data_IF_196980616689
#
_entry.id   IF_196980616689
#
_cell.length_a   1.000
_cell.length_b   1.000
_cell.length_c   1.000
_cell.angle_alpha   90.00
_cell.angle_beta   90.00
_cell.angle_gamma   90.00
#
_symmetry.space_group_name_H-M   'P 1'
#
loop_
_entity.id
_entity.type
_entity.pdbx_description
1 polymer ?
#
# COMPACT_ATOMS: atom_id res chain seq x y z
N UNK A 1 4.70 1.89 9.30
CA UNK A 1 3.44 2.76 9.09
C UNK A 1 2.41 2.17 8.20
N UNK A 2 1.52 1.96 8.25
CA UNK A 2 -0.10 1.09 7.61
C UNK A 2 -0.11 1.31 6.17
N UNK A 3 -0.57 0.35 5.77
CA UNK A 3 -1.49 0.55 4.50
C UNK A 3 -2.53 1.77 4.43
N UNK A 4 -2.88 1.97 4.96
CA UNK A 4 -4.07 2.84 5.33
C UNK A 4 -3.45 4.44 5.11
N UNK A 5 -2.27 4.33 6.20
CA UNK A 5 -1.59 5.63 5.94
C UNK A 5 -0.77 6.22 4.42
N UNK A 6 -0.12 4.87 4.17
CA UNK A 6 0.42 4.66 2.86
C UNK A 6 -0.64 5.67 1.62
N UNK A 7 -2.08 5.06 1.62
CA UNK A 7 -3.10 5.42 0.70
C UNK A 7 -3.12 6.95 1.12
N UNK A 8 -3.14 7.33 2.21
CA UNK A 8 -3.52 8.83 2.60
C UNK A 8 -2.15 9.64 2.27
N UNK A 9 -1.01 9.20 2.34
CA UNK A 9 0.30 9.89 2.37
C UNK A 9 0.65 10.54 0.86
N UNK A 10 0.19 9.21 -0.21
CA UNK A 10 0.32 8.92 -1.62
C UNK A 10 -0.75 9.42 -1.94
N UNK A 11 -2.11 9.67 -2.05
CA UNK A 11 -3.42 10.21 -2.60
C UNK A 11 -3.71 8.89 -3.39
N UNK A 12 -3.61 7.71 -2.53
CA UNK A 12 -3.66 6.75 -3.72
C UNK A 12 -4.90 5.89 -3.09
N UNK A 13 -6.28 5.63 -3.98
CA UNK A 13 -6.70 4.94 -3.40
C UNK A 13 -6.83 3.53 -3.19
N UNK A 14 -7.60 2.55 -2.55
CA UNK A 14 -7.23 0.88 -2.51
C UNK A 14 -6.92 -0.21 -3.79
N UNK A 15 -7.71 0.86 -5.04
CA UNK A 15 -7.50 -0.04 -5.95
C UNK A 15 -6.68 0.22 -7.04
N UNK A 16 -6.13 1.72 -6.80
CA UNK A 16 -4.66 2.27 -7.20
C UNK A 16 -3.38 1.67 -6.78
N UNK A 17 -3.51 1.22 -5.73
CA UNK A 17 -2.57 0.70 -4.67
C UNK A 17 -2.28 -0.80 -5.20
N UNK A 18 -3.67 -1.25 -5.39
CA UNK A 18 -3.37 -2.43 -5.59
C UNK A 18 -2.86 -3.17 -7.24
N UNK A 19 -3.73 -2.27 -8.03
CA UNK A 19 -2.83 -2.11 -9.71
C UNK A 19 -1.45 -1.31 -9.85
N UNK A 20 -1.15 -0.97 -8.83
CA UNK A 20 0.32 -0.51 -8.48
C UNK A 20 1.19 -1.29 -8.43
N UNK A 21 1.05 -2.42 -7.47
CA UNK A 21 2.04 -3.12 -7.54
C UNK A 21 1.80 -4.75 -7.76
N UNK A 22 0.35 -4.92 -8.31
CA UNK A 22 0.05 -6.01 -8.49
C UNK A 22 -0.22 -7.20 -7.63
N UNK A 23 -0.87 -6.45 -6.48
CA UNK A 23 -1.59 -7.33 -5.38
C UNK A 23 -3.37 -7.58 -5.74
N UNK A 24 -3.75 -8.68 -5.56
CA UNK A 24 -5.51 -8.64 -5.21
C UNK A 24 -5.65 -7.83 -4.61
N UNK A 25 -7.47 -7.04 -5.25
CA UNK A 25 -7.44 -5.85 -4.25
C UNK A 25 -8.43 -6.31 -2.51
N UNK A 26 -8.94 -7.34 -2.48
CA UNK A 26 -8.71 -8.02 -1.27
C UNK A 26 -7.72 -7.94 -0.27
N UNK A 27 -6.76 -8.20 -1.10
CA UNK A 27 -5.37 -8.11 0.25
C UNK A 27 -5.06 -6.65 0.47
N UNK A 28 -5.39 -5.95 -0.27
CA UNK A 28 -5.51 -4.35 -0.38
C UNK A 28 -6.26 -3.83 0.89
N UNK A 29 -7.41 -4.56 0.65
CA UNK A 29 -8.58 -4.18 1.68
C UNK A 29 -8.60 -4.81 3.09
N UNK A 30 -8.06 -6.19 2.93
CA UNK A 30 -7.58 -6.91 4.85
C UNK A 30 -6.65 -5.84 4.84
N UNK A 31 -5.50 -5.34 4.55
CA UNK A 31 -4.58 -4.62 5.22
C UNK A 31 -4.92 -3.59 5.43
N UNK A 32 -5.80 -2.05 4.84
CA UNK A 32 -6.22 -1.28 4.72
C UNK A 32 -7.34 -1.14 5.99
N UNK A 33 -8.20 -2.16 5.95
CA UNK A 33 -9.11 -2.39 7.19
C UNK A 33 -8.46 -2.71 8.21
N UNK A 34 -7.26 -3.06 8.36
CA UNK A 34 -6.77 -3.72 9.96
C UNK A 34 -6.76 -4.88 9.91
N UNK A 35 -7.42 -5.95 9.10
CA UNK A 35 -7.97 -7.67 9.15
C UNK A 35 -6.75 -8.42 9.35
N UNK A 36 -5.59 -7.63 8.15
CA UNK A 36 -4.23 -8.50 8.76
C UNK A 36 -3.38 -7.19 8.60
N UNK A 37 -1.97 -7.61 8.90
CA UNK A 37 -0.82 -6.62 8.68
C UNK A 37 0.02 -7.34 7.63
N UNK A 38 0.37 -6.04 6.33
CA UNK A 38 1.33 -6.52 5.37
C UNK A 38 2.49 -6.92 6.28
N UNK A 39 3.70 -8.13 5.43
CA UNK A 39 4.82 -8.01 6.14
C UNK A 39 5.87 -6.94 6.03
N UNK A 40 6.19 -6.58 7.20
CA UNK A 40 7.20 -4.97 7.24
C UNK A 40 8.06 -4.67 6.04
N UNK A 41 8.80 -5.51 5.17
CA UNK A 41 9.69 -5.32 4.39
C UNK A 41 8.74 -5.09 2.68
N UNK A 42 7.39 -5.70 2.81
CA UNK A 42 5.92 -4.96 2.33
C UNK A 42 5.91 -3.90 1.71
N UNK A 43 5.91 -3.34 3.54
CA UNK A 43 5.47 -1.95 3.44
C UNK A 43 6.62 -1.27 3.29
N UNK A 44 8.07 -1.21 3.23
CA UNK A 44 9.18 -0.56 2.87
C UNK A 44 9.51 -0.54 1.74
N UNK A 45 9.08 -1.86 0.99
CA UNK A 45 9.82 -1.37 -0.46
C UNK A 45 8.14 -0.67 -1.13
N UNK A 46 7.41 -0.70 -0.64
CA UNK A 46 5.98 0.38 -1.16
C UNK A 46 6.37 1.59 -0.77
N UNK A 47 6.91 1.76 -0.04
CA UNK A 47 7.38 3.39 0.69
C UNK A 47 8.13 3.92 -0.65
N UNK A 48 9.19 2.78 -0.48
CA UNK A 48 10.38 2.73 -1.27
C UNK A 48 9.62 3.50 -2.54
N UNK A 49 9.11 2.32 -3.27
CA UNK A 49 9.00 2.54 -4.45
C UNK A 49 8.19 3.95 -5.21
N UNK A 50 7.51 4.24 -3.64
CA UNK A 50 6.30 5.63 -3.98
C UNK A 50 7.61 6.50 -4.20
N UNK A 51 8.01 6.65 -3.07
CA UNK A 51 9.01 8.01 -3.39
C UNK A 51 10.15 8.07 -4.45
N UNK A 52 10.38 7.05 -5.06
CA UNK A 52 10.82 7.23 -6.67
C UNK A 52 10.11 7.92 -7.40
N UNK A 53 9.07 7.30 -7.75
CA UNK A 53 7.57 7.79 -8.50
C UNK A 53 7.66 9.28 -8.10
N UNK A 54 7.49 9.65 -6.90
CA UNK A 54 7.26 11.06 -6.44
C UNK A 54 8.51 12.07 -6.46
N UNK A 55 9.74 11.75 -6.52
CA UNK A 55 10.77 12.28 -6.93
C UNK A 55 11.29 12.06 -8.51
#
# INVERSE_FOLDING_TARGET
>A
MTVKEICEKYGLSQTALANRFGIPLRTVQDWHGGRRNPPDYVVAMMVELLERDKG
#
